data_IF_718566530214
#
_entry.id   IF_718566530214
#
_cell.length_a   1.000
_cell.length_b   1.000
_cell.length_c   1.000
_cell.angle_alpha   90.00
_cell.angle_beta   90.00
_cell.angle_gamma   90.00
#
_symmetry.space_group_name_H-M   'P 1'
#
loop_
_entity.id
_entity.type
_entity.pdbx_description
1 polymer ?
#
# COMPACT_ATOMS: atom_id res chain seq x y z
N UNK A 1 3.05 -2.77 -14.89
CA UNK A 1 4.47 -3.06 -13.86
C UNK A 1 5.65 -3.52 -14.69
N UNK A 2 6.00 -4.69 -15.54
CA UNK A 2 6.68 -4.77 -16.13
C UNK A 2 7.02 -4.03 -16.76
N UNK A 3 6.18 -3.18 -18.25
CA UNK A 3 6.94 -2.37 -19.21
C UNK A 3 7.77 -0.97 -18.39
N UNK A 4 7.04 -0.47 -17.04
CA UNK A 4 7.66 0.59 -16.66
C UNK A 4 9.16 0.40 -16.06
N UNK A 5 9.35 -1.07 -15.78
CA UNK A 5 10.33 -1.40 -14.64
C UNK A 5 11.41 -1.71 -16.11
N UNK A 6 11.06 -2.05 -17.17
CA UNK A 6 11.55 -2.08 -19.18
C UNK A 6 12.20 -0.44 -19.10
N UNK A 7 11.54 0.27 -18.90
CA UNK A 7 11.28 1.70 -19.52
C UNK A 7 12.54 2.49 -18.61
N UNK A 8 12.23 2.33 -17.31
CA UNK A 8 12.68 3.18 -15.91
C UNK A 8 13.89 2.63 -14.65
N UNK A 9 14.01 1.27 -15.37
CA UNK A 9 14.77 0.58 -14.50
C UNK A 9 16.27 1.44 -13.90
N UNK A 10 16.71 1.51 -15.03
CA UNK A 10 17.82 2.18 -14.91
C UNK A 10 18.07 3.37 -14.91
N UNK A 11 17.38 4.05 -15.00
CA UNK A 11 17.17 5.63 -13.89
C UNK A 11 16.81 5.09 -12.64
N UNK A 12 15.90 4.73 -11.91
CA UNK A 12 16.06 4.57 -10.57
C UNK A 12 17.26 3.68 -9.40
N UNK A 13 17.49 2.51 -10.43
CA UNK A 13 18.71 1.46 -9.81
C UNK A 13 20.20 2.82 -9.23
N UNK A 14 20.48 3.24 -10.08
CA UNK A 14 21.65 4.38 -10.24
C UNK A 14 21.36 5.69 -8.92
N UNK A 15 19.98 5.72 -8.20
CA UNK A 15 19.51 6.71 -7.80
C UNK A 15 19.30 6.00 -6.57
N UNK A 16 18.94 5.04 -6.24
CA UNK A 16 19.08 4.31 -4.99
C UNK A 16 19.99 3.97 -3.96
N UNK A 17 19.99 3.90 -3.36
CA UNK A 17 21.08 3.60 -1.68
C UNK A 17 21.79 1.96 -2.00
N UNK A 18 22.62 1.27 -2.12
CA UNK A 18 22.96 0.02 -2.67
C UNK A 18 22.75 -0.57 -1.31
N UNK A 19 22.33 -0.99 -0.47
CA UNK A 19 21.25 -1.43 0.32
C UNK A 19 19.98 -2.41 -0.22
N UNK A 20 19.48 -1.37 -0.81
CA UNK A 20 18.14 -1.15 -1.59
C UNK A 20 18.25 -2.11 -3.09
N UNK A 21 19.29 -1.95 -3.85
CA UNK A 21 19.13 -2.88 -5.10
C UNK A 21 18.71 -4.02 -5.31
N UNK A 22 19.30 -4.60 -4.02
CA UNK A 22 18.57 -6.40 -4.85
C UNK A 22 17.13 -5.96 -4.35
N UNK A 23 16.38 -5.54 -3.68
CA UNK A 23 15.06 -5.31 -3.33
C UNK A 23 14.30 -4.39 -4.89
N UNK A 24 14.52 -3.69 -5.40
CA UNK A 24 14.74 -3.19 -6.80
C UNK A 24 14.86 -4.08 -8.37
N UNK A 25 15.62 -4.90 -8.02
CA UNK A 25 15.87 -6.20 -8.77
C UNK A 25 14.97 -7.15 -8.53
N UNK A 26 14.32 -7.29 -7.54
CA UNK A 26 13.77 -8.53 -7.33
C UNK A 26 11.93 -8.23 -8.00
N UNK A 27 11.92 -6.80 -7.22
CA UNK A 27 11.15 -6.05 -7.90
C UNK A 27 10.65 -5.96 -9.65
N UNK A 28 11.38 -5.78 -10.27
CA UNK A 28 11.64 -5.88 -11.54
C UNK A 28 11.39 -7.00 -12.44
N UNK A 29 11.49 -8.11 -11.93
CA UNK A 29 11.22 -9.45 -11.96
C UNK A 29 10.13 -9.72 -11.97
N UNK A 30 9.31 -9.33 -10.85
CA UNK A 30 8.14 -10.00 -10.77
C UNK A 30 7.22 -8.99 -11.49
N UNK A 31 6.25 -10.18 -12.27
CA UNK A 31 5.18 -10.37 -12.98
C UNK A 31 3.93 -9.67 -12.55
N UNK A 32 2.81 -8.91 -13.57
CA UNK A 32 1.73 -8.44 -13.12
C UNK A 32 0.91 -9.20 -12.28
N UNK A 33 1.06 -10.43 -12.81
CA UNK A 33 0.22 -12.10 -12.17
C UNK A 33 1.06 -11.95 -10.74
N UNK A 34 2.29 -12.18 -10.49
CA UNK A 34 2.74 -12.22 -9.29
C UNK A 34 2.29 -11.45 -8.13
N UNK A 35 2.36 -10.34 -8.51
CA UNK A 35 1.46 -9.46 -7.93
C UNK A 35 0.73 -9.09 -7.64
N UNK A 36 -0.29 -9.80 -7.87
CA UNK A 36 -1.86 -9.47 -8.05
C UNK A 36 -2.18 -10.64 -6.62
N UNK A 37 -1.46 -11.66 -6.56
CA UNK A 37 -1.33 -12.36 -5.21
C UNK A 37 -1.18 -11.46 -3.88
N UNK A 38 -0.47 -10.58 -3.60
CA UNK A 38 -0.42 -9.76 -2.12
C UNK A 38 -1.54 -9.20 -2.05
N UNK A 39 -1.88 -8.26 -3.40
CA UNK A 39 -2.57 -7.50 -3.32
C UNK A 39 -4.65 -8.29 -3.15
N UNK A 40 -4.31 -9.50 -3.71
CA UNK A 40 -5.79 -10.43 -3.63
C UNK A 40 -5.70 -10.65 -2.03
N UNK A 41 -4.67 -11.26 -1.38
CA UNK A 41 -4.57 -11.36 -0.20
C UNK A 41 -5.03 -9.84 1.26
N UNK A 42 -4.41 -9.17 0.40
CA UNK A 42 -4.74 -7.80 1.21
C UNK A 42 -6.35 -6.80 1.22
N UNK A 43 -6.70 -7.56 0.10
CA UNK A 43 -8.23 -7.20 -0.53
C UNK A 43 -8.78 -8.26 0.57
N UNK A 44 -8.85 -9.31 0.74
CA UNK A 44 -9.35 -10.19 1.68
C UNK A 44 -9.39 -9.62 3.14
N UNK A 45 -8.80 -9.12 3.64
CA UNK A 45 -8.02 -8.49 5.06
C UNK A 45 -8.78 -7.00 4.87
N UNK A 46 -8.77 -6.39 3.84
CA UNK A 46 -9.41 -5.39 3.99
C UNK A 46 -10.87 -5.76 4.16
N UNK A 47 -11.50 -6.23 3.45
CA UNK A 47 -13.30 -6.72 3.56
C UNK A 47 -13.67 -7.56 4.74
N UNK A 48 -12.81 -8.20 5.22
CA UNK A 48 -12.63 -8.29 6.86
C UNK A 48 -13.21 -7.32 8.03
N UNK A 49 -11.86 -6.07 7.66
CA UNK A 49 -11.83 -5.00 8.45
C UNK A 49 -12.90 -3.99 8.40
N UNK A 50 -13.32 -3.85 7.30
CA UNK A 50 -14.63 -3.23 6.68
C UNK A 50 -16.01 -3.89 7.12
N UNK A 51 -15.99 -5.00 7.44
CA UNK A 51 -17.11 -6.11 7.44
C UNK A 51 -17.20 -5.52 9.56
N UNK A 52 -15.85 -5.83 9.97
CA UNK A 52 -15.60 -5.68 11.70
C UNK A 52 -15.97 -4.32 11.95
N UNK A 53 -15.57 -3.49 10.88
CA UNK A 53 -16.18 -1.87 11.50
C UNK A 53 -17.45 -1.84 11.09
N UNK A 54 -18.19 -2.19 10.20
CA UNK A 54 -19.63 -1.88 9.99
C UNK A 54 -20.71 -2.84 10.99
N UNK A 55 -20.50 -3.98 10.73
CA UNK A 55 -21.07 -5.28 11.47
C UNK A 55 -20.97 -4.64 13.36
N UNK A 56 -20.09 -4.81 14.02
CA UNK A 56 -19.02 -5.03 15.11
C UNK A 56 -18.85 -3.96 15.94
N UNK A 57 -18.88 -2.60 15.27
CA UNK A 57 -18.28 -1.37 15.55
C UNK A 57 -16.89 -1.36 15.77
N UNK A 58 -15.60 -2.58 15.18
CA UNK A 58 -14.93 -2.26 15.61
C UNK A 58 -13.79 -1.93 14.18
N UNK A 59 -13.29 -0.67 14.75
CA UNK A 59 -12.84 0.49 13.99
C UNK A 59 -10.99 0.36 14.09
N UNK A 60 -11.09 -0.62 14.82
CA UNK A 60 -9.18 -0.76 14.59
C UNK A 60 -8.59 -1.10 13.43
N UNK A 61 -8.89 -2.45 12.86
CA UNK A 61 -8.55 -2.82 11.60
C UNK A 61 -8.69 -1.53 10.90
N UNK A 62 -9.75 -1.35 10.55
CA UNK A 62 -10.02 -0.36 9.07
C UNK A 62 -9.27 1.10 9.63
N UNK A 63 -9.09 2.04 10.59
CA UNK A 63 -8.34 2.72 10.95
C UNK A 63 -7.24 2.68 10.42
N UNK A 64 -6.36 1.50 11.49
CA UNK A 64 -4.75 1.24 10.77
C UNK A 64 -4.51 1.29 9.51
N UNK A 65 -5.05 0.69 8.65
CA UNK A 65 -4.90 -0.14 7.50
C UNK A 65 -5.17 1.19 6.74
N UNK A 66 -6.17 2.23 6.98
CA UNK A 66 -6.03 3.17 5.90
C UNK A 66 -5.42 4.24 6.11
N UNK A 67 -5.24 4.57 7.56
CA UNK A 67 -4.07 5.53 7.77
C UNK A 67 -2.84 5.16 7.28
N UNK A 68 -2.50 4.33 7.27
CA UNK A 68 -1.08 3.20 6.37
C UNK A 68 -1.22 3.72 4.92
N UNK A 69 -2.03 3.41 4.59
CA UNK A 69 -2.37 3.59 2.92
C UNK A 69 -2.64 5.29 2.37
N UNK A 70 -3.02 5.91 3.60
CA UNK A 70 -3.08 7.18 3.37
C UNK A 70 -1.53 7.65 3.31
N UNK A 71 -0.73 7.24 4.09
CA UNK A 71 0.82 7.51 4.41
C UNK A 71 1.67 7.41 2.99
N UNK A 72 0.98 5.73 2.57
CA UNK A 72 1.69 5.24 1.55
C UNK A 72 1.56 6.27 0.08
N UNK A 73 -0.15 7.15 -0.03
CA UNK A 73 0.12 8.19 -0.99
C UNK A 73 2.11 9.02 -0.93
N UNK A 74 2.06 9.07 -0.22
CA UNK A 74 3.24 10.53 -0.40
C UNK A 74 4.64 9.26 -0.46
N UNK A 75 4.75 8.56 -0.06
CA UNK A 75 5.61 7.22 -0.50
C UNK A 75 5.77 7.49 -2.37
N UNK A 76 4.48 7.67 -3.01
CA UNK A 76 4.66 7.41 -4.88
C UNK A 76 5.08 8.88 -4.58
N UNK A 77 4.21 10.06 -3.99
CA UNK A 77 4.62 11.55 -4.91
C UNK A 77 5.81 11.14 -4.24
N UNK A 78 6.46 11.06 -3.24
CA UNK A 78 8.48 11.52 -2.95
C UNK A 78 8.78 10.64 -4.11
N UNK A 79 9.04 9.68 -4.26
CA UNK A 79 9.30 8.76 -5.50
C UNK A 79 9.22 9.05 -6.91
N UNK A 80 8.33 9.65 -7.00
CA UNK A 80 8.10 10.63 -8.45
C UNK A 80 9.11 12.12 -8.20
N UNK A 81 8.79 12.47 -7.33
CA UNK A 81 10.03 13.98 -7.21
C UNK A 81 11.35 13.50 -7.22
N UNK A 82 11.71 12.66 -6.46
CA UNK A 82 12.98 12.19 -6.11
C UNK A 82 13.04 11.51 -7.30
N UNK A 83 12.58 10.61 -7.79
CA UNK A 83 13.23 9.83 -9.17
C UNK A 83 13.05 10.73 -10.50
N UNK A 84 12.62 11.60 -10.50
CA UNK A 84 11.68 12.72 -11.64
C UNK A 84 11.11 11.62 -12.78
N UNK A 85 10.34 10.88 -12.19
CA UNK A 85 9.84 9.92 -12.80
C UNK A 85 8.29 9.53 -12.34
N UNK A 86 7.15 9.21 -13.27
CA UNK A 86 5.83 8.68 -12.70
C UNK A 86 6.27 7.24 -11.87
N UNK A 87 5.66 7.64 -10.67
CA UNK A 87 6.29 5.88 -9.90
C UNK A 87 5.14 5.71 -10.11
N UNK A 88 5.05 3.81 -10.57
CA UNK A 88 3.80 2.96 -10.96
C UNK A 88 2.66 3.51 -9.43
N UNK A 89 1.58 3.55 -9.39
CA UNK A 89 0.61 3.74 -8.53
C UNK A 89 0.64 5.47 -8.07
N UNK A 90 0.89 6.64 -8.76
CA UNK A 90 0.76 7.83 -8.01
C UNK A 90 -0.11 8.55 -8.58
N UNK A 91 -1.18 7.95 -10.15
CA UNK A 91 -2.08 8.98 -10.55
C UNK A 91 -3.57 8.32 -9.30
N UNK A 92 -3.44 6.53 -9.20
CA UNK A 92 -4.11 5.91 -8.04
C UNK A 92 -4.26 6.49 -6.74
N UNK A 93 -3.29 7.01 -6.14
CA UNK A 93 -2.93 7.47 -5.06
C UNK A 93 -3.23 8.88 -5.03
N UNK A 94 -3.21 9.79 -5.72
CA UNK A 94 -3.53 11.12 -5.93
C UNK A 94 -5.06 11.44 -6.42
N UNK A 95 -5.69 10.47 -7.14
CA UNK A 95 -7.17 10.75 -7.40
C UNK A 95 -8.14 9.88 -6.68
N UNK A 96 -8.20 9.11 -6.33
CA UNK A 96 -8.41 8.06 -5.61
C UNK A 96 -8.25 7.92 -4.18
N UNK A 97 -6.87 7.39 -3.83
CA UNK A 97 -6.78 6.50 -2.55
C UNK A 97 -6.80 8.14 -1.40
N UNK A 98 -6.06 8.80 -1.80
CA UNK A 98 -5.90 10.25 -1.01
C UNK A 98 -7.59 10.87 -0.86
N UNK A 99 -8.24 11.09 -1.97
CA UNK A 99 -9.38 11.96 -1.75
C UNK A 99 -10.57 11.27 -0.87
N UNK A 100 -10.39 9.61 -0.86
CA UNK A 100 -11.01 8.61 -0.10
C UNK A 100 -10.75 8.34 0.94
N UNK A 101 -9.42 8.17 1.43
CA UNK A 101 -8.76 8.27 3.19
C UNK A 101 -9.10 9.85 3.69
N UNK A 102 -8.66 11.16 3.00
CA UNK A 102 -9.63 12.27 3.81
C UNK A 102 -10.98 12.19 3.62
N UNK A 103 -11.91 11.83 3.15
CA UNK A 103 -13.34 11.74 3.30
C UNK A 103 -13.47 10.88 4.38
N UNK A 104 -12.61 9.76 4.36
CA UNK A 104 -13.22 8.91 5.36
C UNK A 104 -12.79 9.06 6.88
N UNK A 105 -11.83 9.57 6.90
CA UNK A 105 -11.28 10.00 7.94
C UNK A 105 -12.23 11.23 9.07
N UNK A 106 -12.77 12.65 7.74
CA UNK A 106 -13.51 13.62 7.73
C UNK A 106 -14.60 13.07 8.34
N UNK A 107 -15.40 11.67 7.95
CA UNK A 107 -17.10 11.46 8.15
C UNK A 107 -16.50 10.32 10.06
N UNK A 108 -15.36 10.23 9.90
CA UNK A 108 -15.88 9.05 11.20
C UNK A 108 -15.01 10.41 12.12
N UNK A 109 -14.28 11.52 11.88
CA UNK A 109 -14.24 12.28 13.26
C UNK A 109 -15.74 13.37 13.48
N UNK A 110 -16.41 13.37 12.47
CA UNK A 110 -17.27 14.44 12.59
C UNK A 110 -18.65 13.89 13.24
N UNK A 111 -18.49 12.35 12.49
CA UNK A 111 -19.35 11.74 13.21
C UNK A 111 -19.48 10.92 14.80
N UNK A 112 -18.40 11.32 15.09
CA UNK A 112 -17.24 11.04 16.53
C UNK A 112 -17.85 10.00 16.56
N UNK A 113 -17.30 9.10 15.77
CA UNK A 113 -17.11 7.31 15.75
C UNK A 113 -16.03 7.08 16.11
N UNK A 114 -14.91 7.84 15.42
CA UNK A 114 -13.51 7.98 16.21
C UNK A 114 -12.95 9.57 16.88
N UNK A 115 -12.12 9.41 17.55
CA UNK A 115 -11.26 10.59 18.16
C UNK A 115 -10.09 10.96 17.24
N UNK A 116 -9.22 11.68 17.40
CA UNK A 116 -7.90 12.21 16.86
C UNK A 116 -6.65 11.43 17.51
N UNK A 117 -7.11 10.70 18.27
CA UNK A 117 -5.68 9.74 19.20
C UNK A 117 -6.09 8.05 18.92
N UNK A 118 -7.48 7.99 18.36
CA UNK A 118 -7.72 6.86 17.47
C UNK A 118 -7.00 6.29 16.76
N UNK A 119 -6.59 7.50 15.47
CA UNK A 119 -5.73 7.39 14.36
C UNK A 119 -4.47 6.80 14.68
N UNK A 120 -3.55 7.43 15.85
CA UNK A 120 -2.30 7.20 16.35
C UNK A 120 -1.95 5.38 16.91
N UNK A 121 -3.65 5.66 17.66
CA UNK A 121 -3.15 4.27 18.50
C UNK A 121 -3.51 2.81 17.54
N UNK A 122 -4.01 3.06 16.59
CA UNK A 122 -4.67 2.07 15.12
C UNK A 122 -3.45 2.12 14.31
N UNK A 123 -2.38 2.91 13.99
CA UNK A 123 -1.19 2.50 13.19
C UNK A 123 -0.44 1.05 13.15
N UNK A 124 -0.36 0.41 14.72
CA UNK A 124 0.37 -0.67 14.61
C UNK A 124 -0.95 -1.69 14.01
N UNK A 125 -1.93 -1.60 13.71
CA UNK A 125 -3.14 -2.57 13.05
C UNK A 125 -2.52 -2.08 11.06
N UNK A 126 -2.20 -1.43 10.84
CA UNK A 126 -1.55 -0.62 9.53
C UNK A 126 -0.03 -1.67 8.91
N UNK A 127 0.34 -1.86 10.34
CA UNK A 127 1.77 -2.96 10.08
C UNK A 127 1.33 -4.11 9.58
N UNK A 128 0.39 -5.03 9.91
CA UNK A 128 -0.25 -6.22 9.54
C UNK A 128 -0.03 -5.78 8.00
N UNK A 129 -0.52 -4.55 7.33
CA UNK A 129 -0.69 -4.44 5.71
C UNK A 129 0.65 -4.93 5.14
N UNK A 130 1.61 -4.26 5.91
CA UNK A 130 3.28 -4.18 5.15
C UNK A 130 3.53 -5.80 5.29
N UNK A 131 3.34 -6.94 6.40
CA UNK A 131 3.49 -7.87 6.51
C UNK A 131 2.58 -8.89 5.64
N UNK A 132 1.61 -9.08 5.09
CA UNK A 132 0.64 -9.29 4.29
C UNK A 132 1.40 -9.06 3.05
N UNK A 133 1.67 -7.97 2.79
CA UNK A 133 1.66 -7.92 1.14
C UNK A 133 3.48 -8.08 1.19
N UNK A 134 4.31 -8.36 2.16
CA UNK A 134 5.60 -9.03 2.03
C UNK A 134 5.33 -10.40 1.86
N UNK A 135 5.05 -11.03 3.02
CA UNK A 135 4.43 -12.23 3.13
C UNK A 135 3.68 -12.92 1.55
N UNK A 136 2.97 -12.17 0.88
CA UNK A 136 2.09 -12.50 -0.27
C UNK A 136 3.43 -12.42 -1.20
N UNK A 137 4.10 -11.66 -1.13
CA UNK A 137 4.92 -11.50 -2.08
C UNK A 137 6.25 -12.71 -2.47
N UNK A 138 6.44 -13.03 -1.15
CA UNK A 138 7.30 -14.96 -0.94
C UNK A 138 6.58 -15.35 -1.46
N UNK A 139 4.95 -15.80 -0.81
CA UNK A 139 4.39 -17.30 -1.30
C UNK A 139 4.10 -17.11 -3.22
N UNK A 140 3.61 -15.97 -3.63
CA UNK A 140 3.42 -15.98 -5.01
C UNK A 140 4.11 -16.31 -5.83
N UNK A 141 6.10 -16.71 -5.80
CA UNK A 141 6.76 -17.50 -6.62
C UNK A 141 6.36 -18.95 -6.72
N UNK A 142 5.70 -19.61 -5.31
CA UNK A 142 5.31 -20.62 -5.40
C UNK A 142 4.09 -21.10 -5.72
N UNK A 143 3.13 -20.32 -6.37
CA UNK A 143 1.95 -20.59 -6.51
C UNK A 143 1.71 -20.29 -7.98
N UNK A 144 3.04 -19.47 -8.66
CA UNK A 144 3.07 -18.98 -10.16
C UNK A 144 4.15 -19.08 -10.45
N UNK A 145 4.72 -20.59 -10.62
CA UNK A 145 5.88 -20.79 -10.77
C UNK A 145 5.78 -20.36 -12.66
N UNK A 146 7.46 -19.88 -12.86
CA UNK A 146 7.73 -18.88 -14.12
C UNK A 146 7.03 -19.79 -15.24
#
# INVERSE_FOLDING_TARGET
>A
MEQWFKKNYNAVINKIPGRMKPTVQSLSQTTAARFSIPVFIQFVVYVIAAYLAAEKQYYGMLLGFNLLLFLHVFTHLGQTILFKIYALGTGTALVITLPYSLYLFYRLLQERVIDYPDLLLNLPFGIITILIVWGGHRIAPKILPT
#
